data_IF_699314688466
#
_entry.id   IF_699314688466
#
_cell.length_a   1.000
_cell.length_b   1.000
_cell.length_c   1.000
_cell.angle_alpha   90.00
_cell.angle_beta   90.00
_cell.angle_gamma   90.00
#
_symmetry.space_group_name_H-M   'P 1'
#
loop_
_entity.id
_entity.type
_entity.pdbx_description
1 polymer ?
#
# COMPACT_ATOMS: atom_id res chain seq x y z
N UNK A 1 -37.41 -16.59 64.43
CA UNK A 1 -37.87 -15.12 63.93
C UNK A 1 -36.24 -14.30 64.09
N UNK A 2 -35.65 -14.37 63.45
CA UNK A 2 -34.32 -13.66 62.67
C UNK A 2 -34.20 -13.23 61.57
N UNK A 3 -34.23 -12.19 61.06
CA UNK A 3 -34.07 -11.58 59.81
C UNK A 3 -32.09 -11.31 59.71
N UNK A 4 -31.56 -11.28 58.64
CA UNK A 4 -31.14 -10.30 57.68
C UNK A 4 -29.99 -10.40 56.34
N UNK A 5 -30.25 -9.71 55.50
CA UNK A 5 -29.44 -9.42 54.31
C UNK A 5 -29.36 -10.45 53.51
N UNK A 6 -29.56 -10.97 52.25
CA UNK A 6 -29.32 -9.97 51.33
C UNK A 6 -27.72 -8.79 51.22
N UNK A 7 -26.83 -9.79 50.59
CA UNK A 7 -25.78 -8.79 49.69
C UNK A 7 -24.87 -9.44 48.55
N UNK A 8 -26.06 -9.32 47.22
CA UNK A 8 -25.61 -9.43 46.02
C UNK A 8 -24.42 -8.39 45.72
N UNK A 9 -23.08 -8.98 45.12
CA UNK A 9 -22.24 -7.70 44.40
C UNK A 9 -22.85 -6.99 43.42
N UNK A 10 -23.74 -5.70 44.11
CA UNK A 10 -23.48 -4.75 43.21
C UNK A 10 -22.58 -4.21 42.13
N UNK A 11 -22.31 -5.06 41.35
CA UNK A 11 -21.11 -4.40 40.03
C UNK A 11 -21.46 -3.50 39.50
N UNK A 12 -22.40 -2.53 40.07
CA UNK A 12 -22.37 -0.94 39.25
C UNK A 12 -20.92 -0.23 38.60
N UNK A 13 -20.45 -1.19 37.74
CA UNK A 13 -19.70 0.23 37.00
C UNK A 13 -20.23 0.44 35.88
N UNK A 14 -20.58 2.06 36.39
CA UNK A 14 -21.07 3.04 35.76
C UNK A 14 -19.80 3.69 35.49
N UNK A 15 -18.58 3.20 34.55
CA UNK A 15 -17.55 4.07 33.78
C UNK A 15 -18.18 4.70 32.72
N UNK A 16 -18.10 6.55 33.52
CA UNK A 16 -18.75 7.16 32.47
C UNK A 16 -18.39 7.37 31.25
N UNK A 17 -18.84 7.44 30.19
CA UNK A 17 -18.99 7.22 28.87
C UNK A 17 -17.49 8.18 28.37
N UNK A 18 -17.49 9.47 29.32
CA UNK A 18 -15.83 9.95 28.53
C UNK A 18 -14.56 9.03 28.98
N UNK A 19 -14.95 7.61 30.24
CA UNK A 19 -13.58 7.21 30.48
C UNK A 19 -14.04 6.00 29.48
N UNK A 20 -14.88 5.64 28.93
CA UNK A 20 -14.68 4.40 27.88
C UNK A 20 -14.49 5.41 26.19
N UNK A 21 -14.67 6.08 26.11
CA UNK A 21 -14.30 7.27 24.86
C UNK A 21 -12.37 7.25 25.04
N UNK A 22 -12.05 7.60 26.07
CA UNK A 22 -10.42 7.32 26.41
C UNK A 22 -9.92 6.61 26.36
N UNK A 23 -10.58 5.36 26.90
CA UNK A 23 -9.77 3.98 26.95
C UNK A 23 -10.04 3.63 25.57
N UNK A 24 -11.03 3.49 24.72
CA UNK A 24 -11.84 3.39 23.58
C UNK A 24 -10.24 3.58 22.36
N UNK A 25 -9.72 5.44 22.41
CA UNK A 25 -8.75 6.22 21.89
C UNK A 25 -7.68 5.60 22.46
N UNK A 26 -7.07 5.37 23.49
CA UNK A 26 -5.88 4.50 23.72
C UNK A 26 -5.87 3.17 23.12
N UNK A 27 -6.70 2.55 23.02
CA UNK A 27 -6.93 1.49 22.23
C UNK A 27 -6.68 1.48 21.10
N UNK A 28 -7.37 2.03 20.56
CA UNK A 28 -7.03 2.52 18.97
C UNK A 28 -5.55 3.15 18.62
N UNK A 29 -4.99 3.85 19.52
CA UNK A 29 -3.50 4.56 19.61
C UNK A 29 -2.45 3.25 19.49
N UNK A 30 -2.72 2.46 20.55
CA UNK A 30 -2.10 1.57 20.64
C UNK A 30 -1.59 -0.01 19.63
N UNK A 31 -2.69 0.16 18.69
CA UNK A 31 -3.31 -0.71 17.62
C UNK A 31 -2.11 0.07 16.38
N UNK A 32 -2.54 1.26 16.56
CA UNK A 32 -1.22 1.61 15.37
C UNK A 32 -0.38 1.59 15.64
N UNK A 33 0.29 2.22 17.08
CA UNK A 33 1.90 1.89 17.13
C UNK A 33 2.54 0.25 16.88
N UNK A 34 1.55 -0.69 17.50
CA UNK A 34 1.96 -1.98 16.70
C UNK A 34 1.75 -2.47 15.51
N UNK A 35 0.66 -1.92 15.02
CA UNK A 35 0.75 -2.40 13.32
C UNK A 35 1.84 -1.58 12.74
N UNK A 36 2.39 -0.36 13.16
CA UNK A 36 3.06 0.76 12.38
C UNK A 36 4.50 -0.43 12.71
N UNK A 37 4.90 -0.78 14.10
CA UNK A 37 5.85 -1.52 14.21
C UNK A 37 6.10 -3.10 13.26
N UNK A 38 4.50 -3.38 13.27
CA UNK A 38 4.82 -4.62 12.24
C UNK A 38 4.98 -4.11 11.04
N UNK A 39 4.69 -3.27 10.74
CA UNK A 39 5.08 -2.89 8.88
C UNK A 39 6.55 -2.17 8.75
N UNK A 40 6.93 -2.34 9.45
CA UNK A 40 8.83 -1.49 9.68
C UNK A 40 8.90 -2.71 9.68
N UNK A 41 8.52 -4.15 10.34
CA UNK A 41 9.66 -5.57 10.61
C UNK A 41 9.32 -6.01 9.43
N UNK A 42 8.13 -6.50 8.74
CA UNK A 42 7.67 -6.62 7.39
C UNK A 42 8.66 -5.99 6.26
N UNK A 43 8.51 -4.94 6.67
CA UNK A 43 9.69 -3.93 5.25
C UNK A 43 10.90 -4.16 5.18
N UNK A 44 11.40 -4.42 6.55
CA UNK A 44 12.81 -4.60 7.06
C UNK A 44 13.07 -6.02 6.52
N UNK A 45 12.03 -7.21 6.43
CA UNK A 45 12.76 -8.35 6.27
C UNK A 45 12.62 -8.54 4.92
N UNK A 46 11.49 -7.88 3.62
CA UNK A 46 11.53 -7.97 2.33
C UNK A 46 13.11 -7.06 2.05
N UNK A 47 13.02 -6.32 2.49
CA UNK A 47 14.66 -5.69 1.88
C UNK A 47 15.58 -6.63 2.35
N UNK A 48 15.74 -7.16 3.28
CA UNK A 48 17.14 -8.41 3.81
C UNK A 48 16.77 -9.35 2.96
N UNK A 49 15.96 -9.63 2.56
CA UNK A 49 15.38 -10.56 1.13
C UNK A 49 15.74 -10.35 0.15
N UNK A 50 15.56 -8.70 -0.15
CA UNK A 50 16.20 -8.29 -1.71
C UNK A 50 17.89 -8.31 -1.91
N UNK A 51 18.36 -8.11 -0.63
CA UNK A 51 19.72 -8.08 -0.30
C UNK A 51 19.77 -9.35 -0.50
N UNK A 52 19.58 -10.51 0.18
CA UNK A 52 19.70 -12.03 0.16
C UNK A 52 19.84 -13.03 -1.40
N UNK A 53 18.49 -11.95 -2.16
CA UNK A 53 18.27 -12.07 -3.40
C UNK A 53 19.47 -11.63 -4.35
N UNK A 54 20.09 -11.24 -4.62
CA UNK A 54 20.95 -10.14 -5.15
C UNK A 54 22.60 -10.75 -4.79
N UNK A 55 22.35 -10.97 -3.98
CA UNK A 55 23.78 -12.59 -3.43
C UNK A 55 23.63 -13.44 -3.97
N UNK A 56 22.23 -14.43 -4.27
CA UNK A 56 22.32 -15.35 -4.07
C UNK A 56 22.48 -15.50 -6.26
N UNK A 57 21.62 -14.34 -6.40
CA UNK A 57 22.12 -14.51 -8.16
C UNK A 57 23.41 -13.68 -8.53
N UNK A 58 24.40 -13.65 -7.79
CA UNK A 58 25.41 -12.98 -8.01
C UNK A 58 26.44 -14.23 -8.15
N UNK A 59 26.20 -14.82 -7.35
CA UNK A 59 26.66 -16.21 -7.25
C UNK A 59 26.05 -17.32 -8.39
N UNK A 60 25.09 -17.27 -8.45
CA UNK A 60 24.69 -18.60 -9.40
C UNK A 60 24.88 -18.29 -10.96
N UNK A 61 24.74 -19.76 -11.04
CA UNK A 61 25.23 -20.19 -12.38
C UNK A 61 23.91 -19.80 -13.47
N UNK A 62 23.77 -20.06 -14.78
CA UNK A 62 22.72 -19.14 -16.35
C UNK A 62 21.32 -20.43 -15.84
N UNK A 63 21.85 -21.77 -15.19
CA UNK A 63 20.91 -22.29 -15.01
C UNK A 63 19.61 -22.27 -13.71
N UNK A 64 20.65 -21.77 -12.53
CA UNK A 64 20.02 -21.94 -11.20
C UNK A 64 19.30 -20.26 -11.01
N UNK A 65 19.82 -18.97 -11.92
CA UNK A 65 19.26 -18.21 -11.71
C UNK A 65 17.74 -17.67 -12.24
N UNK A 66 17.09 -18.50 -13.14
CA UNK A 66 15.41 -18.25 -13.37
C UNK A 66 14.57 -19.05 -11.98
N UNK A 67 15.31 -20.09 -11.02
CA UNK A 67 14.75 -20.71 -10.23
C UNK A 67 14.50 -19.95 -8.64
N UNK A 68 15.94 -18.82 -8.63
CA UNK A 68 15.77 -17.95 -7.55
C UNK A 68 14.94 -17.04 -7.49
N UNK A 69 15.05 -16.74 -8.97
CA UNK A 69 13.83 -15.34 -9.27
C UNK A 69 13.33 -15.75 -9.31
N UNK A 70 12.11 -17.38 -9.50
CA UNK A 70 11.02 -17.79 -8.99
C UNK A 70 10.78 -17.56 -7.98
N UNK A 71 11.94 -17.98 -6.99
CA UNK A 71 11.60 -18.36 -5.31
C UNK A 71 11.65 -16.98 -4.87
N UNK A 72 12.10 -15.71 -5.20
CA UNK A 72 12.22 -14.54 -4.49
C UNK A 72 10.26 -14.03 -4.98
N UNK A 73 10.08 -13.81 -6.17
CA UNK A 73 9.16 -13.36 -6.81
C UNK A 73 7.61 -13.98 -5.58
N UNK A 74 8.16 -14.82 -5.75
CA UNK A 74 6.81 -15.56 -4.86
C UNK A 74 6.60 -15.30 -3.60
N UNK A 75 8.00 -15.11 -2.63
CA UNK A 75 8.44 -14.73 -1.51
C UNK A 75 7.70 -12.80 -1.41
N UNK A 76 8.25 -12.32 -2.36
CA UNK A 76 7.92 -10.80 -2.73
C UNK A 76 6.66 -10.40 -2.95
N UNK A 77 5.94 -11.27 -3.60
CA UNK A 77 4.29 -11.06 -3.59
C UNK A 77 3.72 -11.33 -1.84
N UNK A 78 4.07 -12.49 -1.63
CA UNK A 78 3.50 -12.67 0.03
C UNK A 78 3.88 -11.49 1.15
N UNK A 79 4.66 -10.91 0.78
CA UNK A 79 5.29 -9.78 1.63
C UNK A 79 4.12 -8.68 1.54
N UNK A 80 4.44 -8.22 -0.26
CA UNK A 80 3.47 -7.28 -0.23
C UNK A 80 2.05 -7.06 -0.39
N UNK A 81 1.44 -8.44 -0.09
CA UNK A 81 0.42 -8.77 -0.07
C UNK A 81 0.03 -8.50 1.81
N UNK A 82 1.02 -9.09 2.29
CA UNK A 82 1.27 -8.72 3.89
C UNK A 82 1.29 -7.17 4.02
N UNK A 83 2.11 -6.65 3.62
CA UNK A 83 2.63 -4.92 3.91
C UNK A 83 1.23 -4.69 3.45
N UNK A 84 0.40 -4.68 1.95
CA UNK A 84 -0.65 -3.99 1.89
C UNK A 84 -2.06 -4.27 2.51
N UNK A 85 -2.17 -5.17 3.12
CA UNK A 85 -3.06 -5.55 4.71
C UNK A 85 -2.67 -4.67 5.99
N UNK A 86 -1.46 -4.68 6.02
CA UNK A 86 -1.41 -4.15 7.42
C UNK A 86 -1.66 -2.55 7.04
N UNK A 87 -1.29 -1.79 5.93
CA UNK A 87 -1.44 -0.32 5.17
C UNK A 87 -2.88 -0.16 5.56
N UNK A 88 -3.74 -1.43 4.71
CA UNK A 88 -5.41 -0.72 5.08
C UNK A 88 -5.79 -0.68 6.58
N UNK A 89 -5.38 -1.78 7.25
CA UNK A 89 -5.43 -1.74 8.50
C UNK A 89 -4.97 -0.12 9.18
N UNK A 90 -3.94 -0.20 8.92
CA UNK A 90 -3.72 1.33 9.77
C UNK A 90 -4.34 2.87 9.47
N UNK A 91 -4.76 2.89 8.10
CA UNK A 91 -5.96 3.34 7.34
C UNK A 91 -7.23 3.13 8.00
N UNK A 92 -8.08 2.00 8.49
CA UNK A 92 -8.76 1.67 9.26
C UNK A 92 -8.94 2.47 10.45
N UNK A 93 -7.62 2.11 11.29
CA UNK A 93 -7.31 2.66 12.58
C UNK A 93 -7.22 4.10 12.76
N UNK A 94 -6.58 4.43 11.48
CA UNK A 94 -6.58 6.66 12.00
C UNK A 94 -7.56 7.01 11.37
N UNK A 95 -8.68 6.22 10.62
CA UNK A 95 -9.77 6.87 10.50
C UNK A 95 -11.16 6.99 11.29
N UNK A 96 -10.68 5.73 12.12
CA UNK A 96 -11.46 5.35 13.58
C UNK A 96 -10.88 6.20 14.45
N UNK A 97 -10.23 6.68 14.54
CA UNK A 97 -9.18 7.89 15.76
C UNK A 97 -9.71 8.84 15.67
N UNK A 98 -9.62 9.83 14.21
CA UNK A 98 -10.46 10.83 13.72
C UNK A 98 -11.91 11.02 13.84
N UNK A 99 -12.11 9.87 13.91
CA UNK A 99 -14.19 9.91 14.10
C UNK A 99 -14.27 10.04 15.33
N UNK A 100 -13.78 9.39 15.93
CA UNK A 100 -13.44 9.70 17.51
C UNK A 100 -13.12 11.03 17.96
N UNK A 101 -12.51 12.27 17.53
CA UNK A 101 -11.86 13.12 17.72
C UNK A 101 -12.95 14.29 17.63
N UNK A 102 -13.24 13.82 15.95
CA UNK A 102 -14.11 14.84 15.41
C UNK A 102 -15.84 14.68 16.02
N UNK A 103 -16.02 13.46 16.61
CA UNK A 103 -16.78 13.10 17.07
C UNK A 103 -17.30 14.15 18.46
N UNK A 104 -16.67 14.85 19.34
CA UNK A 104 -15.83 15.55 20.45
C UNK A 104 -15.89 17.05 20.08
N UNK A 105 -16.45 17.28 18.70
CA UNK A 105 -16.21 18.90 18.44
C UNK A 105 -18.02 19.49 17.73
N UNK A 106 -17.77 20.53 19.00
CA UNK A 106 -19.68 21.08 18.96
C UNK A 106 -19.24 21.37 17.10
N UNK A 107 -20.70 21.19 16.59
CA UNK A 107 -20.63 21.84 15.12
C UNK A 107 -21.18 23.29 15.32
N UNK A 108 -20.17 24.03 15.75
CA UNK A 108 -20.15 25.33 15.55
C UNK A 108 -20.91 26.18 13.96
N UNK A 109 -22.00 26.68 14.06
CA UNK A 109 -22.34 27.07 12.69
C UNK A 109 -21.63 28.00 12.14
N UNK A 110 -21.44 28.21 10.98
CA UNK A 110 -20.97 28.83 9.80
C UNK A 110 -21.97 29.26 9.18
N UNK A 111 -22.51 30.23 9.14
CA UNK A 111 -23.65 31.24 8.01
C UNK A 111 -21.96 31.46 7.02
N UNK A 112 -22.02 31.39 6.35
CA UNK A 112 -21.41 32.25 5.40
C UNK A 112 -21.88 31.35 3.75
N UNK A 113 -23.40 31.96 3.70
CA UNK A 113 -23.71 32.54 2.65
C UNK A 113 -22.70 33.18 1.70
N UNK A 114 -22.41 33.15 0.56
CA UNK A 114 -22.74 33.43 -0.67
C UNK A 114 -21.93 32.69 -1.97
N UNK A 115 -22.69 31.99 -2.60
CA UNK A 115 -22.67 30.68 -3.48
C UNK A 115 -22.47 31.98 -4.78
N UNK A 116 -21.10 31.32 -5.89
CA UNK A 116 -21.53 31.45 -7.17
C UNK A 116 -21.06 30.29 -7.83
N UNK A 117 -21.69 29.62 -8.67
CA UNK A 117 -21.92 28.35 -9.66
C UNK A 117 -21.18 27.19 -9.26
N UNK A 118 -22.31 26.93 -9.39
CA UNK A 118 -22.17 25.11 -10.03
C UNK A 118 -23.03 24.84 -11.04
N UNK A 119 -22.35 24.21 -12.41
CA UNK A 119 -22.58 23.81 -13.54
C UNK A 119 -22.37 22.50 -13.36
N UNK A 120 -22.54 21.42 -13.22
CA UNK A 120 -23.06 20.44 -14.17
C UNK A 120 -23.06 18.96 -13.47
N UNK A 121 -24.40 18.74 -14.09
CA UNK A 121 -24.87 17.26 -14.21
C UNK A 121 -24.64 16.05 -13.50
N UNK A 122 -24.85 14.98 -13.21
CA UNK A 122 -25.28 13.67 -13.64
C UNK A 122 -27.03 13.06 -12.53
N UNK A 123 -26.98 12.33 -13.33
CA UNK A 123 -28.92 12.24 -13.04
C UNK A 123 -29.05 10.75 -11.96
N UNK A 124 -30.10 11.19 -11.58
CA UNK A 124 -31.53 10.12 -11.27
C UNK A 124 -31.52 8.92 -11.90
N UNK A 125 -31.82 8.04 -11.42
CA UNK A 125 -32.61 7.36 -11.49
C UNK A 125 -33.37 6.09 -10.25
N UNK A 126 -34.97 6.70 -10.13
CA UNK A 126 -36.09 5.88 -9.62
C UNK A 126 -36.01 5.23 -7.82
N UNK A 127 -37.00 5.30 -7.45
CA UNK A 127 -38.28 5.74 -7.38
C UNK A 127 -39.06 5.52 -5.98
N UNK A 128 -40.17 6.46 -6.27
CA UNK A 128 -41.82 6.19 -5.38
C UNK A 128 -41.47 6.15 -3.62
N UNK A 129 -41.92 7.12 -3.09
CA UNK A 129 -43.46 7.53 -2.81
C UNK A 129 -43.97 7.53 -1.80
N UNK A 130 -44.03 8.89 -1.03
CA UNK A 130 -46.02 9.86 -0.63
C UNK A 130 -45.42 10.57 0.48
N UNK A 131 -45.62 11.75 0.43
CA UNK A 131 -47.07 12.50 0.80
C UNK A 131 -47.17 12.86 2.02
N UNK A 132 -46.31 14.11 2.19
CA UNK A 132 -47.06 14.74 2.96
C UNK A 132 -48.25 15.80 3.38
N UNK A 133 -49.35 15.71 4.37
CA UNK A 133 -49.05 17.69 4.26
C UNK A 133 -48.92 17.91 5.86
N UNK A 134 -48.56 18.83 5.55
CA UNK A 134 -48.66 20.36 6.76
C UNK A 134 -49.77 20.84 6.34
N UNK A 135 -50.19 22.13 6.98
CA UNK A 135 -49.67 22.66 8.28
C UNK A 135 -50.63 22.92 9.40
N UNK A 136 -49.67 23.57 10.89
CA UNK A 136 -50.37 24.77 11.58
C UNK A 136 -50.47 24.68 12.99
N UNK A 137 -49.98 25.63 13.57
CA UNK A 137 -50.56 25.75 15.17
C UNK A 137 -48.81 25.77 16.14
N UNK A 138 -48.01 26.75 15.92
CA UNK A 138 -48.58 28.29 17.13
C UNK A 138 -48.36 27.71 18.52
N UNK A 139 -47.07 27.79 19.10
CA UNK A 139 -46.91 28.10 20.42
C UNK A 139 -45.86 27.81 21.06
N UNK A 140 -44.74 28.74 21.34
CA UNK A 140 -43.47 28.27 22.17
C UNK A 140 -44.44 28.97 23.61
N UNK A 141 -43.93 28.83 24.97
CA UNK A 141 -42.82 28.33 25.58
C UNK A 141 -42.34 27.39 26.80
N UNK A 142 -41.43 27.50 26.89
CA UNK A 142 -40.56 27.58 27.96
C UNK A 142 -39.32 26.81 28.54
N UNK A 143 -38.27 27.12 28.68
CA UNK A 143 -37.23 26.50 29.57
C UNK A 143 -37.43 26.14 30.72
N UNK A 144 -37.42 25.23 31.36
CA UNK A 144 -37.69 24.88 33.11
C UNK A 144 -36.04 24.27 33.48
N UNK A 145 -35.53 25.10 34.19
CA UNK A 145 -34.65 24.54 35.31
C UNK A 145 -34.23 25.76 36.30
N UNK A 146 -34.68 25.36 37.21
CA UNK A 146 -34.28 25.74 38.54
C UNK A 146 -35.15 25.89 40.18
N UNK A 147 -34.74 24.14 40.40
CA UNK A 147 -35.58 23.85 41.50
C UNK A 147 -34.41 24.46 42.59
N UNK A 148 -34.60 25.19 43.67
CA UNK A 148 -33.91 25.28 45.33
C UNK A 148 -34.53 26.64 45.99
N UNK A 149 -35.15 25.54 46.79
CA UNK A 149 -35.39 26.03 48.31
C UNK A 149 -35.83 27.19 48.75
N UNK A 150 -37.15 27.29 49.48
CA UNK A 150 -37.20 28.24 50.35
C UNK A 150 -39.09 28.28 50.78
N UNK A 151 -39.75 26.88 51.23
CA UNK A 151 -40.52 27.39 52.23
C UNK A 151 -40.68 28.01 53.44
N UNK A 152 -41.69 29.44 53.39
CA UNK A 152 -41.94 29.93 54.66
C UNK A 152 -43.70 29.79 54.41
N UNK A 153 -44.82 29.39 54.93
CA UNK A 153 -45.62 29.85 55.31
C UNK A 153 -46.13 31.26 56.23
N UNK A 154 -46.49 32.47 55.86
CA UNK A 154 -46.94 33.26 56.92
C UNK A 154 -47.60 34.01 56.13
N UNK A 155 -48.90 34.08 55.81
CA UNK A 155 -49.97 34.43 55.41
C UNK A 155 -51.49 34.11 56.48
N UNK A 156 -51.95 36.05 57.05
CA UNK A 156 -52.48 35.80 58.23
C UNK A 156 -53.29 36.79 57.08
N UNK A 157 -54.62 36.16 57.18
CA UNK A 157 -56.10 37.07 56.82
C UNK A 157 -57.36 35.93 57.85
N UNK A 158 -57.71 37.49 59.02
CA UNK A 158 -59.14 37.58 58.98
C UNK A 158 -59.39 38.55 59.68
N UNK A 159 -60.17 39.27 59.70
CA UNK A 159 -61.44 39.71 60.35
C UNK A 159 -62.97 39.74 59.73
N UNK A 160 -63.59 39.41 60.14
CA UNK A 160 -65.33 39.90 60.41
C UNK A 160 -65.54 40.06 61.80
N UNK A 161 -66.41 41.29 61.91
CA UNK A 161 -66.65 41.77 63.20
C UNK A 161 -67.91 41.35 63.98
N UNK A 162 -68.28 41.00 65.03
CA UNK A 162 -69.12 41.33 65.63
C UNK A 162 -69.20 41.36 67.26
N UNK A 163 -69.74 42.77 67.64
CA UNK A 163 -69.19 43.49 69.06
C UNK A 163 -70.34 42.56 70.17
N UNK A 164 -69.64 42.61 71.70
CA UNK A 164 -70.25 42.24 72.56
C UNK A 164 -69.35 42.57 73.76
N UNK A 165 -70.04 43.26 74.84
CA UNK A 165 -69.80 44.63 75.84
C UNK A 165 -69.12 43.64 77.14
N UNK A 166 -68.37 44.65 78.34
CA UNK A 166 -67.15 44.20 78.41
C UNK A 166 -66.73 43.61 80.26
N UNK A 167 -66.00 43.13 80.55
CA UNK A 167 -65.29 43.48 81.81
C UNK A 167 -63.91 43.06 82.75
N UNK A 168 -63.48 43.88 83.01
CA UNK A 168 -62.54 44.17 83.78
C UNK A 168 -61.03 44.43 83.28
N UNK A 169 -60.60 45.54 83.42
CA UNK A 169 -59.18 46.13 84.10
C UNK A 169 -58.63 44.57 84.58
N UNK A 170 -57.05 45.38 84.16
CA UNK A 170 -55.86 44.88 84.30
C UNK A 170 -55.47 43.09 84.04
N UNK A 171 -54.59 43.99 82.61
CA UNK A 171 -53.70 42.67 81.70
C UNK A 171 -53.30 43.35 80.13
N UNK A 172 -53.80 44.73 79.75
CA UNK A 172 -53.90 44.91 78.34
C UNK A 172 -51.78 45.38 78.74
N UNK A 173 -50.85 45.77 78.96
CA UNK A 173 -49.84 46.57 78.63
C UNK A 173 -49.10 45.14 78.64
N UNK A 174 -49.17 43.65 79.13
CA UNK A 174 -47.75 43.08 78.60
C UNK A 174 -48.06 41.73 77.97
N UNK A 175 -49.15 41.92 77.03
CA UNK A 175 -49.53 41.10 76.21
C UNK A 175 -49.27 41.46 74.34
N UNK A 176 -49.03 43.13 74.36
CA UNK A 176 -48.57 43.81 72.87
C UNK A 176 -47.27 44.19 73.35
N UNK A 177 -46.18 43.37 73.97
CA UNK A 177 -44.85 43.73 73.83
C UNK A 177 -43.72 43.20 73.39
N UNK A 178 -44.63 41.74 73.52
CA UNK A 178 -44.08 40.56 73.03
C UNK A 178 -43.95 40.17 71.27
N UNK A 179 -44.66 40.36 70.98
CA UNK A 179 -45.06 40.35 69.59
C UNK A 179 -44.55 41.74 68.99
N UNK A 180 -44.34 42.75 69.12
CA UNK A 180 -43.41 43.90 68.91
C UNK A 180 -41.91 43.74 68.77
N UNK A 181 -41.90 43.03 69.46
CA UNK A 181 -40.34 42.82 70.37
C UNK A 181 -39.49 41.67 69.60
N UNK A 182 -40.18 41.03 68.80
CA UNK A 182 -39.89 39.56 67.94
C UNK A 182 -39.74 40.24 66.30
N UNK A 183 -40.71 41.55 66.25
CA UNK A 183 -40.62 41.96 65.05
C UNK A 183 -40.49 42.90 64.48
N UNK A 184 -39.24 43.47 65.72
CA UNK A 184 -38.43 44.54 65.62
C UNK A 184 -36.87 43.68 65.72
N UNK A 185 -37.33 42.54 66.06
CA UNK A 185 -35.96 41.56 66.01
C UNK A 185 -35.64 41.11 64.49
N UNK A 186 -36.99 40.36 64.26
CA UNK A 186 -36.91 39.84 62.45
C UNK A 186 -36.50 41.22 61.52
N UNK A 187 -36.90 42.56 61.86
CA UNK A 187 -36.43 43.67 61.09
C UNK A 187 -34.90 44.06 61.36
N UNK A 188 -34.34 43.88 62.39
CA UNK A 188 -33.23 43.87 63.02
C UNK A 188 -32.50 42.81 61.74
N UNK A 189 -32.92 41.83 61.63
CA UNK A 189 -32.01 40.14 61.13
C UNK A 189 -32.30 40.54 60.01
N UNK A 190 -33.36 41.13 58.88
CA UNK A 190 -33.63 41.33 57.81
C UNK A 190 -32.54 42.27 57.37
N UNK A 191 -32.35 43.37 58.42
CA UNK A 191 -31.27 44.65 57.88
C UNK A 191 -30.17 43.82 57.47
N UNK A 192 -29.35 43.06 58.64
CA UNK A 192 -28.31 42.68 59.04
C UNK A 192 -27.88 41.58 57.39
N UNK A 193 -29.04 40.46 57.83
CA UNK A 193 -28.93 40.03 56.27
C UNK A 193 -28.97 40.66 55.16
N UNK A 194 -29.57 41.47 54.69
CA UNK A 194 -29.40 42.99 53.49
C UNK A 194 -28.32 43.63 53.64
N UNK A 195 -27.69 43.85 54.65
CA UNK A 195 -26.13 43.89 54.75
C UNK A 195 -25.30 42.98 54.53
N UNK A 196 -25.29 41.68 54.89
CA UNK A 196 -24.56 40.84 54.79
C UNK A 196 -24.40 40.54 53.33
N UNK A 197 -25.60 40.25 52.84
CA UNK A 197 -25.97 40.13 51.43
C UNK A 197 -25.18 41.24 49.95
N UNK A 198 -25.59 42.56 50.86
CA UNK A 198 -25.05 43.10 49.81
C UNK A 198 -23.36 43.49 49.57
N UNK A 199 -22.68 43.15 51.07
CA UNK A 199 -21.22 43.13 50.90
C UNK A 199 -20.80 41.29 50.25
N UNK A 200 -22.13 40.46 50.34
CA UNK A 200 -21.48 39.21 49.25
C UNK A 200 -21.49 39.38 48.02
N UNK A 201 -22.91 40.20 47.98
CA UNK A 201 -22.57 40.63 45.92
C UNK A 201 -21.52 41.48 45.28
N UNK A 202 -20.85 42.61 46.27
CA UNK A 202 -19.81 43.40 45.95
C UNK A 202 -18.49 42.30 45.96
N UNK A 203 -18.61 41.30 46.95
CA UNK A 203 -17.28 40.50 46.71
C UNK A 203 -17.64 39.47 45.96
N UNK A 204 -18.08 39.06 45.19
CA UNK A 204 -18.72 38.33 44.16
C UNK A 204 -18.55 38.98 42.95
N UNK A 205 -19.07 40.33 42.89
CA UNK A 205 -18.75 41.19 41.52
C UNK A 205 -17.13 41.39 41.48
N UNK A 206 -16.46 41.68 42.25
CA UNK A 206 -15.01 41.94 42.45
C UNK A 206 -14.16 40.44 42.26
N UNK A 207 -14.52 39.54 42.96
CA UNK A 207 -14.02 37.95 42.23
C UNK A 207 -14.09 38.06 40.93
N UNK A 208 -15.74 37.99 40.50
CA UNK A 208 -16.03 37.87 39.16
C UNK A 208 -14.60 38.75 37.85
N UNK A 209 -14.72 39.98 38.20
CA UNK A 209 -14.10 41.07 37.49
C UNK A 209 -12.60 40.71 37.42
N UNK A 210 -12.12 40.36 38.49
CA UNK A 210 -10.37 39.76 38.46
C UNK A 210 -10.31 38.51 37.74
N UNK A 211 -11.28 37.54 37.84
CA UNK A 211 -11.66 36.09 37.04
C UNK A 211 -11.89 36.25 35.96
N UNK A 212 -12.27 37.15 34.94
CA UNK A 212 -12.80 37.91 33.88
C UNK A 212 -10.68 38.12 33.55
N UNK A 213 -10.67 38.92 34.15
CA UNK A 213 -9.11 39.60 33.85
C UNK A 213 -7.78 38.56 33.90
N UNK A 214 -7.67 38.04 34.97
CA UNK A 214 -6.82 36.87 34.99
C UNK A 214 -6.80 35.92 33.52
N UNK A 215 -8.47 35.42 33.11
CA UNK A 215 -8.59 34.56 32.09
C UNK A 215 -8.44 35.50 31.21
N UNK A 216 -8.34 36.75 30.42
CA UNK A 216 -8.52 37.33 29.37
C UNK A 216 -6.65 37.16 29.29
N UNK A 217 -5.90 38.09 30.25
CA UNK A 217 -4.42 37.68 30.57
C UNK A 217 -3.98 36.43 29.79
N UNK A 218 -4.60 35.05 30.91
CA UNK A 218 -3.83 33.77 30.14
C UNK A 218 -4.51 33.24 28.53
N UNK A 219 -5.48 33.97 28.37
CA UNK A 219 -6.22 34.01 26.66
C UNK A 219 -4.74 34.73 25.57
N UNK A 220 -4.77 36.11 26.47
CA UNK A 220 -3.82 36.43 25.61
C UNK A 220 -2.32 35.98 25.75
N UNK A 221 -1.64 35.53 26.24
CA UNK A 221 -0.67 35.00 26.88
C UNK A 221 -0.71 33.65 25.78
N UNK A 222 -1.65 32.58 26.17
CA UNK A 222 -1.52 31.60 24.77
C UNK A 222 -1.64 32.07 23.27
N UNK A 223 -2.33 32.93 23.19
CA UNK A 223 -2.74 33.82 21.40
C UNK A 223 -1.00 34.13 21.14
N UNK A 224 0.01 34.54 22.13
CA UNK A 224 1.14 34.69 21.82
C UNK A 224 2.10 33.71 21.54
N UNK A 225 1.99 33.04 22.94
CA UNK A 225 2.74 31.21 22.99
C UNK A 225 2.50 30.53 21.28
N UNK A 226 1.36 30.45 21.10
CA UNK A 226 0.78 30.08 19.51
C UNK A 226 1.36 30.74 18.40
N UNK A 227 1.58 32.17 18.15
CA UNK A 227 2.22 33.10 17.45
C UNK A 227 3.70 32.53 17.19
N UNK A 228 4.62 32.42 18.32
CA UNK A 228 5.73 32.09 18.50
C UNK A 228 6.14 30.36 17.83
N UNK A 229 5.41 29.69 18.26
CA UNK A 229 5.34 27.96 17.94
C UNK A 229 5.05 27.93 16.83
N UNK A 230 4.19 28.62 16.12
CA UNK A 230 3.85 28.94 14.42
C UNK A 230 4.94 29.52 13.84
N UNK A 231 5.74 30.45 14.26
CA UNK A 231 6.44 31.01 13.44
C UNK A 231 8.15 30.26 13.42
N UNK A 232 8.46 29.45 14.76
CA UNK A 232 9.52 28.41 14.41
C UNK A 232 8.22 27.37 14.09
N UNK A 233 7.79 26.49 14.02
CA UNK A 233 7.56 25.64 12.78
C UNK A 233 7.74 26.01 11.41
N UNK A 234 7.17 27.03 10.82
CA UNK A 234 7.42 27.88 9.77
C UNK A 234 9.11 27.84 9.22
N UNK A 235 9.66 28.39 10.35
CA UNK A 235 11.20 28.61 9.92
C UNK A 235 11.83 27.11 10.12
N UNK A 236 11.31 26.20 10.54
CA UNK A 236 12.01 24.84 10.46
C UNK A 236 11.28 23.91 9.08
N UNK A 237 9.81 24.57 8.50
CA UNK A 237 9.53 24.08 7.53
C UNK A 237 9.91 24.62 6.54
N UNK A 238 10.19 25.81 6.26
CA UNK A 238 11.10 25.94 4.88
C UNK A 238 12.81 25.87 5.02
N UNK A 239 13.22 25.97 6.34
CA UNK A 239 14.29 25.24 5.83
C UNK A 239 14.06 23.72 5.18
N UNK A 240 13.36 22.96 5.72
CA UNK A 240 13.48 21.30 5.16
C UNK A 240 13.02 21.57 3.20
N UNK A 241 12.42 22.62 3.44
CA UNK A 241 11.76 22.90 1.90
C UNK A 241 13.35 23.16 1.33
N UNK A 242 13.83 24.20 1.78
CA UNK A 242 14.86 24.65 1.28
C UNK A 242 16.03 23.49 0.55
N UNK A 243 15.80 22.60 1.95
CA UNK A 243 17.14 21.49 1.96
C UNK A 243 16.80 20.47 0.52
N UNK A 244 15.50 20.06 0.60
CA UNK A 244 14.89 19.33 -0.29
C UNK A 244 14.68 19.59 -2.16
N UNK A 245 14.49 21.10 -2.03
CA UNK A 245 15.16 22.15 -2.92
C UNK A 245 16.32 22.02 -3.76
N UNK A 246 16.91 21.89 -2.70
CA UNK A 246 18.65 21.56 -3.32
C UNK A 246 18.95 20.61 -3.53
N UNK A 247 18.30 19.59 -2.50
CA UNK A 247 18.75 17.88 -2.81
C UNK A 247 17.91 17.41 -4.40
N UNK A 248 16.63 18.27 -4.73
CA UNK A 248 16.49 17.61 -5.71
C UNK A 248 16.95 18.22 -6.98
N UNK A 249 17.61 19.42 -6.62
CA UNK A 249 18.64 20.30 -8.09
C UNK A 249 19.75 19.31 -7.91
N UNK A 250 20.75 18.74 -6.87
CA UNK A 250 21.65 17.94 -6.76
C UNK A 250 21.52 16.79 -7.87
N UNK A 251 20.40 16.25 -7.24
CA UNK A 251 19.59 14.70 -8.00
C UNK A 251 19.45 15.16 -9.75
N UNK A 252 18.61 16.19 -10.17
CA UNK A 252 18.75 16.72 -11.59
C UNK A 252 19.96 16.58 -12.39
N UNK A 253 21.00 17.21 -11.72
CA UNK A 253 22.41 17.46 -11.94
C UNK A 253 23.47 16.10 -12.18
N UNK A 254 22.89 15.32 -11.44
CA UNK A 254 23.59 14.18 -11.50
C UNK A 254 22.40 13.12 -12.35
N UNK A 255 21.82 12.87 -12.08
CA UNK A 255 20.92 12.48 -13.52
C UNK A 255 21.48 12.70 -15.22
N UNK A 256 21.47 13.87 -15.19
CA UNK A 256 21.90 14.90 -16.48
C UNK A 256 23.31 14.41 -16.69
N UNK A 257 24.17 13.96 -15.78
CA UNK A 257 25.32 13.57 -15.93
C UNK A 257 25.45 12.04 -16.08
N UNK A 258 24.55 11.62 -15.47
CA UNK A 258 24.34 10.20 -15.29
C UNK A 258 24.29 9.65 -16.98
N UNK A 259 23.12 10.15 -17.62
CA UNK A 259 22.30 10.15 -18.61
C UNK A 259 23.74 10.56 -19.76
N UNK A 260 24.27 11.37 -19.65
CA UNK A 260 25.64 11.65 -20.44
C UNK A 260 26.45 10.65 -20.68
N UNK A 261 26.55 10.27 -19.40
CA UNK A 261 27.78 9.35 -19.28
C UNK A 261 27.61 7.95 -19.99
N UNK A 262 26.18 7.57 -19.44
CA UNK A 262 25.50 6.75 -20.58
C UNK A 262 25.91 6.59 -21.85
N UNK A 263 25.32 7.85 -22.17
CA UNK A 263 25.33 7.75 -23.69
C UNK A 263 26.74 7.86 -24.36
N UNK A 264 27.78 8.72 -23.57
CA UNK A 264 29.14 8.13 -24.05
C UNK A 264 29.44 6.87 -24.01
N UNK A 265 29.11 5.86 -22.93
CA UNK A 265 29.65 4.85 -23.02
C UNK A 265 28.83 3.89 -24.42
N UNK A 266 27.73 4.38 -24.55
CA UNK A 266 26.41 3.21 -25.89
C UNK A 266 26.99 4.25 -26.71
N UNK A 267 27.66 5.28 -27.34
CA UNK A 267 28.47 6.11 -28.52
C UNK A 267 30.11 5.05 -28.54
N UNK A 268 30.60 4.80 -27.57
CA UNK A 268 32.11 3.92 -27.40
C UNK A 268 31.57 2.72 -27.96
N UNK A 269 30.85 1.89 -27.62
CA UNK A 269 30.55 0.41 -28.25
C UNK A 269 29.80 0.35 -29.31
N UNK A 270 29.15 1.37 -29.98
CA UNK A 270 28.13 1.64 -31.34
C UNK A 270 29.56 2.09 -32.25
N UNK A 271 30.69 2.81 -32.00
CA UNK A 271 32.33 2.85 -32.95
C UNK A 271 32.99 1.64 -32.89
N UNK A 272 33.29 1.07 -32.04
CA UNK A 272 33.79 -0.34 -31.73
C UNK A 272 32.82 -1.12 -32.89
N UNK A 273 31.53 -1.21 -32.79
CA UNK A 273 30.72 -2.12 -33.68
C UNK A 273 30.65 -1.99 -35.12
N UNK A 274 30.70 -0.63 -35.35
CA UNK A 274 30.97 0.19 -36.53
C UNK A 274 32.09 -0.21 -37.37
N UNK A 275 33.06 -0.38 -36.65
CA UNK A 275 34.56 -0.95 -36.79
C UNK A 275 34.70 -2.53 -37.27
N UNK A 276 33.61 -3.15 -36.33
CA UNK A 276 32.97 -4.31 -37.03
C UNK A 276 32.65 -5.01 -38.04
N UNK A 277 31.27 -3.93 -38.47
CA UNK A 277 30.75 -3.98 -39.67
C UNK A 277 31.51 -4.02 -40.36
N UNK A 278 32.74 -2.62 -40.78
CA UNK A 278 33.43 -2.48 -41.36
C UNK A 278 34.81 -3.34 -42.11
N UNK A 279 34.64 -4.22 -40.95
CA UNK A 279 35.83 -5.25 -41.02
C UNK A 279 35.09 -6.62 -41.88
N UNK A 280 34.00 -6.68 -41.68
CA UNK A 280 33.36 -7.94 -42.00
C UNK A 280 32.41 -7.75 -43.35
N UNK A 281 32.22 -6.19 -43.64
CA UNK A 281 32.48 -5.97 -45.17
C UNK A 281 33.05 -6.55 -46.27
N UNK A 282 34.24 -5.88 -45.54
CA UNK A 282 35.74 -5.69 -46.12
C UNK A 282 36.34 -7.15 -46.58
N UNK A 283 36.15 -8.63 -45.53
CA UNK A 283 36.15 -9.51 -45.70
C UNK A 283 35.20 -10.15 -46.51
N UNK A 284 34.20 -10.03 -46.59
CA UNK A 284 32.92 -10.36 -47.86
C UNK A 284 33.05 -9.75 -49.29
N UNK A 285 33.34 -8.25 -48.96
CA UNK A 285 34.28 -8.21 -50.59
C UNK A 285 35.38 -9.08 -51.19
N UNK A 286 36.14 -9.26 -49.98
CA UNK A 286 37.00 -10.22 -50.64
C UNK A 286 36.88 -11.66 -50.53
N UNK A 287 35.86 -12.20 -50.49
CA UNK A 287 35.60 -13.74 -50.27
C UNK A 287 34.56 -13.62 -51.51
N UNK A 288 34.10 -12.39 -51.72
CA UNK A 288 33.25 -12.51 -52.83
C UNK A 288 34.14 -12.45 -54.63
N UNK A 289 35.17 -11.12 -54.50
CA UNK A 289 36.05 -11.66 -55.36
C UNK A 289 37.11 -12.75 -56.14
N UNK A 290 36.80 -13.55 -54.45
CA UNK A 290 37.87 -14.96 -54.42
C UNK A 290 36.97 -15.80 -55.15
N UNK A 291 35.60 -16.15 -55.03
CA UNK A 291 34.65 -16.58 -55.23
C UNK A 291 34.45 -16.65 -56.53
N UNK A 292 34.37 -15.35 -57.26
CA UNK A 292 34.30 -15.02 -58.66
C UNK A 292 35.27 -15.75 -59.39
N UNK A 293 36.58 -15.26 -59.13
CA UNK A 293 37.69 -16.07 -59.56
C UNK A 293 38.23 -17.11 -59.49
N UNK A 294 37.77 -18.04 -58.64
CA UNK A 294 37.78 -19.12 -58.22
C UNK A 294 36.54 -19.80 -59.08
N UNK A 295 35.12 -19.53 -59.02
CA UNK A 295 34.16 -19.98 -60.17
C UNK A 295 34.51 -19.95 -61.62
N UNK A 296 35.16 -18.21 -61.99
CA UNK A 296 35.87 -18.70 -63.27
C UNK A 296 36.85 -19.50 -63.67
N UNK A 297 37.79 -19.72 -62.84
CA UNK A 297 38.54 -21.14 -62.52
C UNK A 297 38.11 -22.90 -62.96
N UNK A 298 37.33 -22.67 -62.26
CA UNK A 298 36.39 -24.12 -61.75
C UNK A 298 35.54 -24.19 -62.87
N UNK A 299 34.93 -23.27 -63.88
CA UNK A 299 34.35 -23.30 -64.98
C UNK A 299 34.57 -24.96 -65.56
N UNK A 300 35.43 -25.46 -66.14
CA UNK A 300 35.97 -26.30 -66.99
C UNK A 300 36.51 -27.51 -66.84
N UNK A 301 37.15 -27.35 -65.24
CA UNK A 301 37.73 -28.98 -64.75
C UNK A 301 36.45 -29.98 -64.10
N UNK A 302 35.46 -29.45 -63.73
CA UNK A 302 34.41 -30.60 -63.00
C UNK A 302 33.93 -31.23 -63.67
N UNK A 303 32.88 -30.89 -64.77
CA UNK A 303 32.07 -30.76 -65.89
C UNK A 303 32.93 -31.91 -66.48
N UNK A 304 33.86 -32.61 -66.96
CA UNK A 304 34.52 -33.68 -67.92
C UNK A 304 34.70 -34.68 -66.68
N UNK A 305 34.94 -34.54 -65.04
CA UNK A 305 34.81 -35.23 -64.52
C UNK A 305 33.41 -36.29 -63.73
N UNK A 306 32.34 -35.23 -64.37
CA UNK A 306 31.19 -35.49 -63.87
C UNK A 306 30.48 -36.36 -64.93
N UNK A 307 30.83 -36.26 -66.36
CA UNK A 307 30.51 -36.97 -67.41
C UNK A 307 31.20 -38.35 -67.06
N UNK A 308 32.59 -38.68 -66.65
CA UNK A 308 33.14 -39.79 -66.79
C UNK A 308 32.41 -40.54 -65.53
N UNK A 309 31.83 -39.62 -64.31
CA UNK A 309 31.31 -40.69 -63.08
C UNK A 309 30.26 -40.78 -63.44
N UNK A 310 29.17 -40.75 -64.41
CA UNK A 310 27.69 -40.52 -65.14
C UNK A 310 28.59 -41.94 -66.31
N UNK A 311 29.17 -41.97 -66.57
CA UNK A 311 29.36 -42.68 -67.77
C UNK A 311 29.96 -44.54 -66.98
N UNK A 312 30.59 -43.91 -65.87
CA UNK A 312 31.43 -45.14 -64.90
C UNK A 312 29.82 -46.07 -64.53
N UNK A 313 28.93 -45.18 -63.97
CA UNK A 313 27.87 -45.65 -63.03
C UNK A 313 27.20 -46.38 -64.53
N UNK A 314 26.95 -46.02 -65.08
CA UNK A 314 25.87 -46.58 -66.39
C UNK A 314 26.63 -47.83 -66.94
N UNK A 315 27.66 -47.94 -67.29
CA UNK A 315 28.59 -49.78 -67.63
C UNK A 315 28.61 -50.16 -66.22
N UNK A 316 28.69 -50.06 -65.03
CA UNK A 316 28.06 -50.74 -64.23
C UNK A 316 26.58 -51.35 -63.88
N UNK A 317 25.90 -50.91 -64.40
CA UNK A 317 24.34 -50.84 -64.42
C UNK A 317 24.00 -51.65 -65.53
N UNK A 318 24.79 -51.34 -66.62
CA UNK A 318 24.60 -52.34 -67.45
C UNK A 318 24.81 -53.89 -67.25
N UNK A 319 26.39 -54.13 -66.97
CA UNK A 319 26.56 -55.43 -66.49
C UNK A 319 25.94 -55.87 -64.97
N UNK A 320 25.31 -55.23 -64.45
CA UNK A 320 24.53 -55.47 -63.41
C UNK A 320 23.14 -56.45 -64.29
N UNK A 321 22.83 -55.70 -65.31
CA UNK A 321 21.56 -56.00 -65.50
C UNK A 321 22.04 -57.45 -67.03
N UNK A 322 23.06 -57.29 -67.41
CA UNK A 322 23.09 -58.51 -67.71
C UNK A 322 23.67 -59.52 -66.86
N UNK A 323 23.85 -59.52 -65.89
CA UNK A 323 24.37 -60.87 -65.46
C UNK A 323 23.01 -60.83 -64.65
N UNK A 324 21.83 -60.10 -64.46
CA UNK A 324 20.30 -60.60 -64.28
C UNK A 324 19.64 -61.31 -65.10
N UNK A 325 20.22 -61.28 -66.54
CA UNK A 325 19.64 -61.62 -67.54
C UNK A 325 20.28 -62.97 -67.74
N UNK A 326 21.56 -63.08 -67.57
CA UNK A 326 22.33 -64.32 -67.58
C UNK A 326 21.60 -65.43 -66.62
N UNK A 327 21.37 -65.07 -65.65
CA UNK A 327 20.70 -65.90 -64.20
C UNK A 327 19.32 -66.04 -64.98
N UNK A 328 18.68 -65.10 -65.55
CA UNK A 328 17.29 -65.60 -65.94
C UNK A 328 17.39 -66.45 -67.30
N UNK A 329 18.31 -66.40 -67.98
CA UNK A 329 18.09 -67.26 -68.95
C UNK A 329 18.71 -68.50 -69.01
N UNK A 330 19.27 -69.22 -67.42
CA UNK A 330 19.54 -70.59 -67.51
C UNK A 330 18.16 -71.13 -66.91
N UNK A 331 17.89 -72.05 -67.90
CA UNK A 331 16.55 -73.01 -67.30
C UNK A 331 17.19 -74.54 -66.33
N UNK A 332 17.35 -73.07 -65.24
CA UNK A 332 17.68 -74.82 -64.03
C UNK A 332 16.60 -74.77 -63.38
N UNK A 333 15.78 -76.22 -63.29
CA UNK A 333 14.35 -76.25 -63.04
C UNK A 333 14.54 -77.12 -61.51
N UNK A 334 15.11 -76.83 -60.38
CA UNK A 334 14.94 -77.64 -59.17
C UNK A 334 15.34 -76.96 -57.43
N UNK A 335 15.58 -75.59 -57.77
CA UNK A 335 16.12 -74.95 -56.32
C UNK A 335 15.95 -73.40 -56.22
N UNK A 336 14.89 -73.56 -57.11
CA UNK A 336 14.26 -71.63 -56.72
C UNK A 336 13.60 -71.48 -55.55
N UNK A 337 12.96 -72.22 -54.56
CA UNK A 337 12.24 -72.07 -53.64
C UNK A 337 13.18 -71.55 -52.78
N UNK A 338 13.93 -72.49 -52.28
CA UNK A 338 14.54 -72.21 -51.24
C UNK A 338 15.44 -71.05 -51.31
N UNK A 339 16.36 -71.14 -52.67
CA UNK A 339 17.37 -70.13 -52.85
C UNK A 339 16.86 -69.03 -53.09
N UNK A 340 15.71 -68.38 -52.94
CA UNK A 340 14.78 -66.84 -53.19
C UNK A 340 14.87 -67.09 -51.89
N UNK A 341 13.99 -67.83 -50.86
CA UNK A 341 13.68 -67.68 -49.96
C UNK A 341 14.98 -67.31 -48.92
N UNK A 342 15.91 -67.79 -48.94
CA UNK A 342 17.12 -67.26 -49.02
C UNK A 342 18.04 -66.00 -48.68
N UNK A 343 18.20 -65.81 -50.31
CA UNK A 343 18.22 -64.36 -50.56
C UNK A 343 17.26 -63.43 -50.22
N UNK A 344 16.07 -63.84 -49.87
CA UNK A 344 15.37 -62.66 -49.22
C UNK A 344 15.52 -62.68 -47.88
N UNK A 345 15.72 -63.53 -47.02
CA UNK A 345 15.94 -63.89 -45.83
C UNK A 345 17.39 -63.17 -45.53
N UNK A 346 18.44 -63.36 -46.30
CA UNK A 346 19.67 -62.68 -45.72
C UNK A 346 19.80 -61.37 -46.17
N UNK A 347 18.74 -60.75 -46.93
CA UNK A 347 18.46 -59.31 -47.58
C UNK A 347 17.84 -58.86 -46.31
N UNK A 348 16.53 -59.31 -45.93
CA UNK A 348 15.72 -59.01 -44.58
C UNK A 348 17.17 -58.64 -43.06
N UNK A 349 17.66 -59.69 -43.50
CA UNK A 349 18.79 -60.13 -41.67
C UNK A 349 19.90 -58.59 -42.52
N UNK A 350 20.23 -58.54 -43.12
CA UNK A 350 21.52 -57.30 -43.59
C UNK A 350 20.50 -56.04 -43.15
N UNK A 351 19.36 -55.94 -44.13
CA UNK A 351 18.47 -54.43 -43.45
C UNK A 351 18.23 -54.45 -42.08
N UNK A 352 18.04 -55.42 -41.57
CA UNK A 352 17.30 -55.46 -39.88
C UNK A 352 18.78 -55.10 -38.93
N UNK A 353 19.78 -55.52 -39.53
CA UNK A 353 21.36 -55.25 -39.14
C UNK A 353 21.98 -53.49 -39.38
N UNK A 354 21.13 -52.96 -40.73
CA UNK A 354 21.84 -51.95 -41.35
C UNK A 354 20.81 -50.91 -40.00
N UNK A 355 19.91 -51.14 -40.04
CA UNK A 355 18.80 -50.46 -39.07
C UNK A 355 19.32 -50.39 -37.83
N UNK A 356 19.37 -51.65 -37.25
CA UNK A 356 19.63 -51.91 -35.76
C UNK A 356 21.32 -50.80 -35.59
N UNK A 357 22.06 -51.19 -36.71
CA UNK A 357 23.26 -50.08 -36.60
C UNK A 357 23.30 -48.39 -36.96
N UNK A 358 22.08 -48.67 -37.63
CA UNK A 358 21.37 -47.27 -37.62
C UNK A 358 21.48 -46.09 -36.22
N UNK A 359 20.53 -47.08 -35.47
CA UNK A 359 19.59 -47.19 -34.09
C UNK A 359 20.76 -47.09 -33.07
N UNK A 360 21.80 -47.56 -32.82
CA UNK A 360 23.04 -47.71 -32.25
C UNK A 360 23.48 -46.74 -32.43
N UNK A 361 23.39 -45.99 -33.13
CA UNK A 361 24.46 -44.24 -33.35
C UNK A 361 23.59 -43.01 -32.51
N UNK A 362 23.97 -43.41 -31.49
CA UNK A 362 23.82 -42.21 -30.87
C UNK A 362 23.68 -40.93 -31.20
N UNK A 363 22.90 -39.97 -31.53
CA UNK A 363 23.09 -38.48 -31.70
C UNK A 363 24.46 -37.87 -31.02
N UNK A 364 25.43 -38.43 -30.65
CA UNK A 364 26.78 -37.94 -30.07
C UNK A 364 27.79 -37.70 -31.18
N UNK A 365 28.08 -38.53 -32.45
CA UNK A 365 29.30 -38.60 -32.81
C UNK A 365 29.77 -37.59 -34.11
N UNK A 366 28.50 -36.55 -34.36
CA UNK A 366 28.57 -35.85 -35.26
C UNK A 366 29.88 -34.19 -35.14
N UNK A 367 30.25 -34.00 -33.70
CA UNK A 367 30.67 -33.32 -33.00
C UNK A 367 32.55 -33.66 -33.03
N UNK A 368 32.63 -34.96 -33.46
CA UNK A 368 33.85 -35.67 -33.41
C UNK A 368 34.30 -35.68 -35.03
N UNK A 369 33.80 -34.87 -35.79
CA UNK A 369 34.21 -34.31 -37.43
C UNK A 369 34.23 -33.36 -37.46
N UNK A 370 34.13 -32.31 -35.98
CA UNK A 370 34.45 -31.01 -36.19
C UNK A 370 36.16 -30.66 -36.08
N UNK A 371 36.40 -30.51 -37.06
CA UNK A 371 38.28 -29.88 -36.81
C UNK A 371 38.44 -29.16 -35.64
N UNK A 372 39.70 -29.51 -34.68
CA UNK A 372 39.86 -29.00 -33.18
C UNK A 372 39.94 -27.54 -33.71
N UNK A 373 40.34 -26.91 -34.70
CA UNK A 373 40.97 -25.44 -34.91
C UNK A 373 39.71 -24.51 -34.60
N UNK A 374 38.23 -25.30 -34.69
CA UNK A 374 37.45 -24.37 -34.47
C UNK A 374 36.78 -24.38 -33.02
N UNK A 375 37.23 -25.26 -31.86
CA UNK A 375 37.22 -25.56 -30.50
C UNK A 375 38.10 -24.10 -29.78
N UNK A 376 39.12 -23.86 -30.27
CA UNK A 376 39.92 -23.29 -29.41
C UNK A 376 39.30 -21.68 -29.40
N UNK A 377 38.59 -21.11 -30.76
CA UNK A 377 38.60 -19.79 -30.37
C UNK A 377 37.08 -19.05 -29.46
N UNK A 378 36.72 -20.24 -29.21
CA UNK A 378 36.00 -19.81 -28.33
C UNK A 378 35.85 -20.20 -26.42
N UNK A 379 37.20 -20.10 -26.53
CA UNK A 379 37.96 -20.34 -25.06
C UNK A 379 38.90 -19.25 -24.36
N UNK A 380 38.98 -18.40 -25.55
CA UNK A 380 40.44 -17.38 -25.06
C UNK A 380 39.84 -15.96 -24.63
N UNK A 381 38.12 -15.49 -24.94
CA UNK A 381 37.62 -14.30 -24.41
C UNK A 381 37.18 -14.57 -23.18
N UNK A 382 38.34 -13.64 -21.96
CA UNK A 382 38.71 -13.85 -20.98
C UNK A 382 38.20 -11.78 -19.99
N UNK A 383 37.51 -11.33 -19.79
CA UNK A 383 38.14 -9.60 -20.00
C UNK A 383 38.98 -9.96 -18.95
N UNK A 384 40.01 -8.30 -19.46
CA UNK A 384 40.94 -8.03 -18.27
C UNK A 384 40.10 -7.13 -17.41
N UNK A 385 40.30 -7.37 -15.84
CA UNK A 385 40.27 -7.25 -15.02
C UNK A 385 41.20 -5.61 -14.45
N UNK A 386 40.76 -4.46 -15.14
CA UNK A 386 41.72 -3.27 -14.59
C UNK A 386 41.42 -3.26 -13.36
N UNK A 387 42.21 -2.84 -12.13
CA UNK A 387 42.11 -1.92 -11.01
C UNK A 387 43.45 -1.81 -10.40
N UNK A 388 43.88 -1.38 -10.10
CA UNK A 388 43.35 -0.06 -9.29
C UNK A 388 42.39 1.33 -10.07
#
# INVERSE_FOLDING_TARGET
SLSSSEDGPSGHCSLSDGELARNLEASIKHRILYLSEQLRLERASRDENTVGYLELVSKADRHQAPHIRQAFEKVNQRASATIAQIERRLCQCHQQLQELEDGCRPKGLVLRADSSLDDCEQPSERALGSESPEPVGADCPSTSLSHVIGHFPLESHCPALQPGRPSKTKRVAQQQALPWQRMKEELQEIKKFHLSLQVSCQSLKERYLTDLQVSLESLQEEKHRQALMEGQVNVHLQGHLDEIYCLKQNLACTEEKMAYLSYERAKEIWEVMETFKNRISKLESVQQVTQVAMTEKLRCRPQDLMFRFTSLILTLAALLLVLVSTVCACPLPLVNSHLRTCTTLVLIGLGALAWQKRHALPTTDWQAWVPARWRQSAKDSKPLSHGP
#
